data_IF_077288505337
#
_entry.id   IF_077288505337
#
_cell.length_a   1.000
_cell.length_b   1.000
_cell.length_c   1.000
_cell.angle_alpha   90.00
_cell.angle_beta   90.00
_cell.angle_gamma   90.00
#
_symmetry.space_group_name_H-M   'P 1'
#
loop_
_entity.id
_entity.type
_entity.pdbx_description
1 polymer ?
#
# COMPACT_ATOMS: atom_id res chain seq x y z
N UNK A 1 4.23 11.80 -4.97
CA UNK A 1 3.89 12.72 -3.90
C UNK A 1 2.81 13.30 -3.65
N UNK A 2 1.77 12.40 -2.52
CA UNK A 2 0.57 12.57 -1.98
C UNK A 2 -0.05 14.76 -1.36
N UNK A 3 -0.65 14.63 -2.10
CA UNK A 3 -1.37 16.05 -1.21
C UNK A 3 -2.12 15.20 -0.28
N UNK A 4 -2.14 15.44 1.36
CA UNK A 4 -2.73 15.21 2.38
C UNK A 4 -3.69 16.02 2.78
N UNK A 5 -5.03 16.15 3.42
CA UNK A 5 -5.13 16.60 4.60
C UNK A 5 -6.42 16.03 5.45
N UNK A 6 -6.20 16.58 6.44
CA UNK A 6 -6.99 15.75 7.79
C UNK A 6 -7.42 17.01 8.45
N UNK A 7 -9.08 16.81 8.67
CA UNK A 7 -9.76 17.11 9.16
C UNK A 7 -10.35 16.91 10.63
N UNK A 8 -10.08 17.29 12.02
CA UNK A 8 -10.34 16.84 13.46
C UNK A 8 -11.85 17.72 13.60
N UNK A 9 -12.72 17.16 14.38
CA UNK A 9 -13.82 18.02 14.93
C UNK A 9 -13.39 18.65 16.28
N UNK A 10 -13.29 20.28 16.57
CA UNK A 10 -12.99 20.91 17.52
C UNK A 10 -12.89 20.25 19.27
N UNK A 11 -13.88 19.28 19.09
CA UNK A 11 -13.67 18.29 20.92
C UNK A 11 -12.61 17.66 20.57
N UNK A 12 -11.83 17.31 19.69
CA UNK A 12 -10.52 16.62 19.78
C UNK A 12 -9.12 17.68 20.14
N UNK A 13 -9.67 18.60 20.26
CA UNK A 13 -8.38 19.79 20.66
C UNK A 13 -6.93 19.90 19.44
N UNK A 14 -7.34 18.77 18.32
CA UNK A 14 -6.30 18.76 17.28
C UNK A 14 -6.62 19.97 15.97
N UNK A 15 -5.18 20.63 15.90
CA UNK A 15 -5.47 21.83 14.50
C UNK A 15 -5.39 21.13 13.19
N UNK A 16 -6.56 21.92 12.54
CA UNK A 16 -6.31 21.99 11.20
C UNK A 16 -4.82 21.54 10.01
N UNK A 17 -4.68 20.23 9.76
CA UNK A 17 -3.57 19.93 8.98
C UNK A 17 -3.57 19.76 7.83
N UNK A 18 -2.97 20.84 6.82
CA UNK A 18 -2.81 20.41 5.64
C UNK A 18 -2.07 20.72 5.37
N UNK A 19 -1.49 19.79 4.11
CA UNK A 19 0.37 19.89 3.80
C UNK A 19 0.95 18.66 2.84
N UNK A 20 1.90 18.58 2.48
CA UNK A 20 2.56 16.85 1.73
C UNK A 20 2.46 16.02 3.11
N UNK A 21 2.39 14.96 1.91
CA UNK A 21 2.48 13.65 3.07
C UNK A 21 4.29 13.16 2.18
N UNK A 22 4.40 11.98 3.00
CA UNK A 22 5.60 11.19 2.44
C UNK A 22 5.81 10.87 1.05
N UNK A 23 7.16 11.38 0.66
CA UNK A 23 7.74 10.60 -0.71
C UNK A 23 7.76 9.59 -0.98
N UNK A 24 7.40 8.72 -1.96
CA UNK A 24 7.41 7.46 -2.11
C UNK A 24 8.39 7.05 -3.44
N UNK A 25 9.04 6.29 -3.36
CA UNK A 25 10.03 5.76 -4.30
C UNK A 25 10.14 4.68 -5.37
N UNK A 26 9.29 4.25 -6.06
CA UNK A 26 9.29 2.72 -6.50
C UNK A 26 9.92 2.67 -7.76
N UNK A 27 10.27 1.13 -7.73
CA UNK A 27 10.73 0.48 -9.03
C UNK A 27 10.39 -1.17 -9.35
N UNK A 28 10.19 -1.33 -9.89
CA UNK A 28 9.50 -2.76 -10.71
C UNK A 28 9.65 -3.11 -11.94
N UNK A 29 9.41 -4.44 -11.78
CA UNK A 29 9.39 -4.85 -13.36
C UNK A 29 8.20 -6.41 -13.53
N UNK A 30 7.55 -6.39 -14.92
CA UNK A 30 6.19 -6.79 -15.62
C UNK A 30 6.34 -7.65 -16.34
N UNK A 31 6.06 -9.07 -15.88
CA UNK A 31 6.29 -9.72 -17.34
C UNK A 31 4.66 -10.36 -17.78
N UNK A 32 4.91 -10.73 -18.86
CA UNK A 32 3.54 -10.88 -19.05
C UNK A 32 3.63 -12.78 -19.60
N UNK A 33 3.18 -13.88 -19.23
CA UNK A 33 3.72 -15.14 -19.05
C UNK A 33 2.95 -15.61 -20.10
N UNK A 34 1.60 -15.46 -20.60
CA UNK A 34 0.75 -15.92 -21.16
C UNK A 34 -0.57 -14.54 -21.85
N UNK A 35 -1.23 -14.87 -22.78
CA UNK A 35 -2.67 -14.11 -22.65
C UNK A 35 -3.05 -13.40 -21.38
N UNK A 36 -3.28 -14.82 -20.29
CA UNK A 36 -4.25 -14.70 -19.62
C UNK A 36 -3.40 -14.52 -18.06
N UNK A 37 -1.89 -14.88 -17.77
CA UNK A 37 -0.68 -14.80 -16.97
C UNK A 37 -0.20 -13.62 -16.87
N UNK A 38 -0.03 -12.95 -16.32
CA UNK A 38 0.99 -11.76 -15.39
C UNK A 38 1.55 -11.96 -14.46
N UNK A 39 2.92 -11.54 -14.06
CA UNK A 39 3.17 -11.45 -12.93
C UNK A 39 4.44 -9.70 -12.54
N UNK A 40 4.51 -9.66 -11.43
CA UNK A 40 5.09 -8.76 -11.18
C UNK A 40 5.66 -8.39 -9.98
N UNK A 41 6.73 -7.39 -9.51
CA UNK A 41 7.36 -7.46 -8.35
C UNK A 41 8.04 -6.05 -8.35
N UNK A 42 8.32 -5.79 -7.48
CA UNK A 42 9.10 -4.28 -6.91
C UNK A 42 9.47 -4.44 -5.75
N UNK A 43 10.17 -2.86 -5.77
CA UNK A 43 10.47 -2.37 -4.11
C UNK A 43 9.83 -1.15 -4.22
N UNK A 44 9.19 -0.35 -3.60
CA UNK A 44 9.36 0.70 -3.29
C UNK A 44 9.87 1.52 -1.79
N UNK A 45 10.34 2.47 -1.64
CA UNK A 45 10.83 3.23 -0.78
C UNK A 45 10.13 4.14 -0.32
N UNK A 46 9.40 4.10 0.81
CA UNK A 46 8.57 5.50 1.42
C UNK A 46 9.49 6.28 2.38
N UNK A 47 9.63 7.66 2.65
CA UNK A 47 10.91 8.25 3.20
C UNK A 47 9.77 9.17 3.78
N UNK A 48 10.21 9.44 5.25
CA UNK A 48 9.88 10.52 6.29
C UNK A 48 10.11 11.98 6.03
N UNK A 49 9.25 12.00 4.83
CA UNK A 49 9.59 13.63 4.43
C UNK A 49 8.28 14.84 4.52
N UNK A 50 7.03 13.96 4.69
CA UNK A 50 6.09 14.58 5.27
C UNK A 50 6.37 16.49 5.87
N UNK A 51 5.70 17.36 5.24
CA UNK A 51 5.70 18.58 5.94
C UNK A 51 5.46 18.79 7.00
N UNK A 52 4.42 18.06 7.37
CA UNK A 52 4.15 18.20 8.92
C UNK A 52 4.27 16.40 9.65
N UNK A 53 4.60 15.91 10.89
CA UNK A 53 4.53 14.91 11.05
C UNK A 53 3.46 14.09 11.51
N UNK A 54 2.13 14.92 11.35
CA UNK A 54 0.49 14.32 11.33
C UNK A 54 0.31 13.96 10.47
N UNK A 55 1.02 14.25 8.84
CA UNK A 55 0.75 14.21 7.79
C UNK A 55 1.46 12.67 7.08
N UNK A 56 2.61 12.10 8.08
CA UNK A 56 3.46 11.36 7.43
C UNK A 56 3.54 10.34 8.86
N UNK A 57 4.41 8.67 8.07
CA UNK A 57 4.06 7.66 9.03
C UNK A 57 5.32 8.10 10.35
N UNK A 58 6.08 9.13 10.01
CA UNK A 58 7.41 9.23 10.55
C UNK A 58 8.77 8.09 10.27
N UNK A 59 8.22 7.48 9.21
CA UNK A 59 9.38 6.19 9.68
C UNK A 59 9.53 5.93 7.45
N UNK A 60 10.80 5.60 7.52
CA UNK A 60 11.36 4.85 6.29
C UNK A 60 10.86 3.36 6.05
N UNK A 61 10.35 3.28 5.43
CA UNK A 61 9.76 1.91 4.77
C UNK A 61 10.06 1.76 3.33
N UNK A 62 10.74 0.04 3.88
CA UNK A 62 11.38 -0.51 2.51
C UNK A 62 9.82 -1.53 2.37
N UNK A 63 9.24 -1.66 1.19
CA UNK A 63 8.01 -2.31 0.92
C UNK A 63 8.49 -3.31 -0.71
N UNK A 64 9.01 -4.52 -0.53
CA UNK A 64 9.19 -5.30 -1.59
C UNK A 64 7.71 -5.92 -1.54
N UNK A 65 7.13 -6.00 -2.88
CA UNK A 65 5.54 -5.89 -2.96
C UNK A 65 6.21 -7.17 -4.23
N UNK A 66 4.70 -7.92 -4.32
CA UNK A 66 4.61 -9.05 -5.82
C UNK A 66 2.91 -9.05 -6.06
N UNK A 67 2.91 -9.69 -7.37
CA UNK A 67 1.70 -9.16 -7.30
C UNK A 67 1.59 -10.61 -8.96
N UNK A 68 0.23 -11.30 -9.24
CA UNK A 68 -0.13 -12.17 -10.04
C UNK A 68 -1.18 -11.86 -10.43
N UNK A 69 -1.27 -11.62 -11.56
CA UNK A 69 -2.60 -11.64 -12.34
C UNK A 69 -3.15 -12.29 -13.42
N UNK A 70 -4.20 -12.61 -13.07
CA UNK A 70 -4.83 -14.35 -13.98
C UNK A 70 -6.22 -13.80 -14.46
N UNK A 71 -6.19 -13.95 -16.03
CA UNK A 71 -7.95 -13.37 -16.45
C UNK A 71 -8.29 -14.90 -16.39
N UNK A 72 -8.94 -14.97 -15.14
CA UNK A 72 -10.22 -16.22 -15.27
C UNK A 72 -11.06 -16.78 -16.13
N UNK A 73 -11.75 -15.79 -16.45
CA UNK A 73 -12.66 -15.49 -18.05
C UNK A 73 -12.31 -14.10 -18.39
N UNK A 74 -12.55 -14.07 -20.10
CA UNK A 74 -12.76 -12.80 -20.79
C UNK A 74 -13.68 -11.66 -19.80
N UNK A 75 -14.43 -11.55 -18.61
CA UNK A 75 -14.76 -10.87 -17.67
C UNK A 75 -14.28 -10.50 -16.76
N UNK A 76 -13.73 -11.38 -16.21
CA UNK A 76 -12.89 -11.34 -14.49
C UNK A 76 -11.69 -11.84 -14.32
N UNK A 77 -10.71 -10.87 -13.67
CA UNK A 77 -9.29 -10.65 -13.75
C UNK A 77 -9.02 -10.74 -12.08
N UNK A 78 -8.93 -11.62 -11.52
CA UNK A 78 -7.94 -11.75 -10.77
C UNK A 78 -6.81 -11.31 -10.20
N UNK A 79 -6.15 -10.60 -9.20
CA UNK A 79 -4.84 -10.15 -9.24
C UNK A 79 -4.27 -10.24 -7.45
N UNK A 80 -4.12 -11.44 -7.09
CA UNK A 80 -3.39 -11.63 -5.74
C UNK A 80 -2.42 -10.86 -5.49
N UNK A 81 -2.17 -10.14 -4.54
CA UNK A 81 -0.66 -9.55 -4.22
C UNK A 81 -0.08 -9.58 -3.00
N UNK A 82 0.84 -9.79 -2.60
CA UNK A 82 1.70 -9.83 -1.24
C UNK A 82 2.89 -8.86 -1.19
N UNK A 83 2.67 -7.85 -0.33
CA UNK A 83 4.03 -6.94 0.43
C UNK A 83 4.25 -7.17 1.70
N UNK A 84 5.51 -6.83 1.64
CA UNK A 84 6.04 -7.16 3.07
C UNK A 84 6.58 -5.59 3.14
N UNK A 85 6.21 -5.12 4.61
CA UNK A 85 6.78 -3.88 5.37
C UNK A 85 7.28 -4.44 6.34
N UNK A 86 8.58 -3.38 5.46
CA UNK A 86 9.49 -3.22 6.94
C UNK A 86 10.05 -1.74 6.97
N UNK A 87 10.03 -1.26 8.77
CA UNK A 87 10.76 -0.02 8.53
C UNK A 87 12.41 -0.15 9.05
N UNK A 88 12.78 0.55 8.03
CA UNK A 88 14.63 0.58 8.76
C UNK A 88 15.15 1.92 8.95
N UNK A 89 14.57 3.03 9.74
CA UNK A 89 14.79 3.86 10.41
C UNK A 89 13.19 4.80 10.77
N UNK A 90 13.39 4.64 12.41
CA UNK A 90 12.12 5.00 13.33
C UNK A 90 12.75 6.43 14.32
N UNK A 91 12.17 6.98 14.26
CA UNK A 91 12.13 8.16 14.89
C UNK A 91 12.03 8.11 16.16
N UNK A 92 12.89 8.03 17.54
CA UNK A 92 12.82 7.66 18.62
C UNK A 92 12.05 7.52 19.28
N UNK A 93 11.44 5.83 19.58
CA UNK A 93 10.18 5.58 20.47
C UNK A 93 9.19 4.87 19.85
N UNK A 94 9.12 4.51 18.57
CA UNK A 94 8.23 3.76 17.70
C UNK A 94 8.78 2.58 17.10
N UNK A 95 7.85 1.23 17.84
CA UNK A 95 8.13 0.35 17.94
C UNK A 95 7.94 -0.35 16.42
N UNK A 96 9.22 -1.40 15.98
CA UNK A 96 9.48 -1.86 14.33
C UNK A 96 8.16 -2.40 14.05
N UNK A 97 7.62 -1.91 12.53
CA UNK A 97 6.57 -2.60 12.05
C UNK A 97 7.04 -3.17 11.20
N UNK A 98 6.58 -4.81 11.57
CA UNK A 98 6.78 -5.78 10.55
C UNK A 98 5.96 -6.61 9.76
N UNK A 99 5.47 -6.28 8.80
CA UNK A 99 3.78 -7.17 8.70
C UNK A 99 3.61 -7.76 7.67
N UNK A 100 3.36 -8.38 7.09
CA UNK A 100 2.61 -8.60 5.35
C UNK A 100 1.30 -7.98 5.14
N UNK A 101 0.81 -7.48 3.84
CA UNK A 101 -0.03 -7.38 3.72
C UNK A 101 -0.65 -8.64 2.48
N UNK A 102 -1.63 -8.80 2.50
CA UNK A 102 -1.75 -9.64 1.51
C UNK A 102 -3.63 -9.28 0.72
N UNK A 103 -3.80 -9.08 -0.96
CA UNK A 103 -4.69 -8.54 -1.12
C UNK A 103 -5.08 -9.37 -2.22
N UNK A 104 -6.71 -9.76 -2.43
CA UNK A 104 -7.30 -9.89 -3.53
C UNK A 104 -7.96 -9.58 -4.28
N UNK A 105 -7.51 -8.14 -4.90
CA UNK A 105 -8.05 -7.56 -6.34
C UNK A 105 -8.90 -8.72 -7.05
N UNK A 106 -10.23 -8.53 -7.47
CA UNK A 106 -11.04 -8.80 -8.08
C UNK A 106 -11.55 -8.17 -8.93
N UNK A 107 -11.33 -7.77 -10.69
CA UNK A 107 -11.90 -6.85 -11.36
C UNK A 107 -12.70 -7.64 -12.77
N UNK A 108 -14.24 -7.05 -12.23
CA UNK A 108 -15.22 -7.50 -13.12
C UNK A 108 -15.01 -6.31 -14.84
N UNK A 109 -15.22 -7.27 -15.88
CA UNK A 109 -15.04 -6.00 -17.12
C UNK A 109 -16.76 -6.23 -17.97
N UNK A 110 -17.57 -4.87 -17.77
CA UNK A 110 -18.58 -4.66 -17.97
C UNK A 110 -18.18 -4.42 -19.63
N UNK A 111 -19.72 -4.64 -20.43
CA UNK A 111 -19.87 -4.27 -21.55
C UNK A 111 -19.70 -2.52 -21.64
N UNK A 112 -19.10 -1.74 -23.04
CA UNK A 112 -18.65 -0.81 -23.38
C UNK A 112 -17.56 0.10 -22.58
N UNK A 113 -16.60 -0.62 -22.17
CA UNK A 113 -15.17 -0.35 -21.53
C UNK A 113 -15.40 0.21 -19.66
N UNK A 114 -16.77 -0.68 -19.06
CA UNK A 114 -17.16 -0.19 -17.93
C UNK A 114 -16.33 -1.22 -17.12
N UNK A 115 -15.62 -0.97 -15.73
CA UNK A 115 -15.03 -2.17 -14.82
C UNK A 115 -15.59 -1.57 -13.39
N UNK A 116 -15.82 -2.95 -12.40
CA UNK A 116 -15.74 -2.86 -11.40
C UNK A 116 -14.97 -3.82 -10.72
N UNK A 117 -14.31 -3.15 -9.44
CA UNK A 117 -13.33 -3.85 -8.75
C UNK A 117 -13.99 -4.02 -7.19
N UNK A 118 -13.46 -5.31 -6.61
CA UNK A 118 -13.38 -5.13 -5.14
C UNK A 118 -11.74 -6.14 -5.02
N UNK A 119 -11.71 -5.43 -3.92
CA UNK A 119 -10.47 -6.05 -3.31
C UNK A 119 -10.44 -6.73 -1.61
N UNK A 120 -10.41 -7.20 -1.35
CA UNK A 120 -10.11 -8.17 -0.19
C UNK A 120 -8.46 -7.73 0.57
N UNK A 121 -8.53 -7.05 2.03
CA UNK A 121 -6.78 -7.13 2.00
C UNK A 121 -6.72 -7.83 3.83
N UNK A 122 -5.55 -8.57 4.38
CA UNK A 122 -5.65 -9.27 5.09
C UNK A 122 -4.21 -8.59 5.23
N UNK A 123 -4.01 -8.76 7.19
CA UNK A 123 -3.05 -8.22 7.44
C UNK A 123 -2.40 -9.28 8.17
N UNK A 124 -1.20 -9.87 8.56
CA UNK A 124 -0.37 -10.63 9.24
C UNK A 124 0.91 -9.57 10.03
N UNK A 125 0.55 -9.49 10.91
CA UNK A 125 1.33 -8.82 11.97
C UNK A 125 2.43 -9.49 12.67
N UNK A 126 3.47 -9.10 12.52
CA UNK A 126 4.37 -10.11 13.44
C UNK A 126 4.74 -9.82 14.97
N UNK A 127 4.57 -8.64 15.04
CA UNK A 127 5.17 -8.26 16.34
C UNK A 127 3.95 -7.44 17.38
N UNK A 128 3.39 -8.36 18.02
CA UNK A 128 3.17 -7.33 19.44
C UNK A 128 4.03 -7.96 20.20
N UNK A 129 4.87 -7.14 21.02
CA UNK A 129 5.18 -7.36 22.35
C UNK A 129 4.41 -6.97 23.56
N UNK A 130 4.09 -8.01 24.20
CA UNK A 130 3.89 -8.51 25.43
C UNK A 130 4.97 -7.49 26.39
N UNK A 131 4.78 -6.69 26.91
CA UNK A 131 5.92 -5.84 27.96
C UNK A 131 5.05 -6.69 29.15
#
# INVERSE_FOLDING_TARGET
>A
MPFVYNRSDEASGHADIGGLGDIEFGTGTAFRLSNTWRTGGGIELHTDTASNPALGDRMWRLKPFWAVALDVTNWLTLTPTVEYNHSIAEEHNAPPQRYIELSLPATFILPYDWSVGTRYKAFIVFETADH
#
